data_IF_673958588567
#
_entry.id   IF_673958588567
#
_cell.length_a   1.000
_cell.length_b   1.000
_cell.length_c   1.000
_cell.angle_alpha   90.00
_cell.angle_beta   90.00
_cell.angle_gamma   90.00
#
_symmetry.space_group_name_H-M   'P 1'
#
loop_
_entity.id
_entity.type
_entity.pdbx_description
1 polymer ?
#
# COMPACT_ATOMS: atom_id res chain seq x y z
N UNK A 1 -20.59 -4.23 -7.27
CA UNK A 1 -20.03 -3.18 -6.37
C UNK A 1 -20.50 -3.64 -5.70
N UNK A 2 -20.06 -3.71 -3.90
CA UNK A 2 -20.97 -3.70 -2.89
C UNK A 2 -20.42 -2.13 -1.86
N UNK A 3 -20.70 -1.49 -1.11
CA UNK A 3 -20.80 -0.14 -0.15
C UNK A 3 -20.69 -0.76 1.13
N UNK A 4 -19.98 -0.56 1.80
CA UNK A 4 -19.22 -0.50 3.16
C UNK A 4 -19.70 0.92 4.07
N UNK A 5 -20.03 0.99 4.58
CA UNK A 5 -19.54 1.95 5.48
C UNK A 5 -18.97 2.03 6.81
N UNK A 6 -18.09 2.37 7.25
CA UNK A 6 -16.73 2.33 8.35
C UNK A 6 -17.69 3.23 9.57
N UNK A 7 -17.95 2.06 10.61
CA UNK A 7 -18.36 2.31 12.05
C UNK A 7 -17.45 4.58 12.16
N UNK A 8 -18.60 4.97 12.90
CA UNK A 8 -18.37 6.09 13.44
C UNK A 8 -17.46 6.61 14.25
N UNK A 9 -17.12 5.03 15.49
CA UNK A 9 -16.50 5.54 17.09
C UNK A 9 -15.07 6.54 16.30
N UNK A 10 -15.15 6.26 15.78
CA UNK A 10 -13.29 6.85 15.17
C UNK A 10 -13.41 7.66 13.84
N UNK A 11 -12.92 8.68 14.08
CA UNK A 11 -13.03 10.26 12.77
C UNK A 11 -11.91 9.25 11.51
N UNK A 12 -12.17 9.09 10.67
CA UNK A 12 -11.02 8.79 9.91
C UNK A 12 -10.38 9.92 8.68
N UNK A 13 -10.22 10.84 9.70
CA UNK A 13 -9.73 11.77 8.70
C UNK A 13 -8.68 11.97 7.56
N UNK A 14 -7.23 10.87 8.43
CA UNK A 14 -6.09 10.62 7.54
C UNK A 14 -6.05 9.01 7.96
N UNK A 15 -5.89 7.90 6.72
CA UNK A 15 -5.80 6.71 7.03
C UNK A 15 -4.64 6.26 6.01
N UNK A 16 -3.84 4.88 6.58
CA UNK A 16 -2.89 4.72 5.34
C UNK A 16 -3.42 3.51 4.59
N UNK A 17 -2.80 2.54 3.76
CA UNK A 17 -3.50 1.46 3.01
C UNK A 17 -4.07 0.59 4.05
N UNK A 18 -5.14 0.06 4.02
CA UNK A 18 -5.77 -1.08 4.54
C UNK A 18 -4.79 -2.39 4.19
N UNK A 19 -4.67 -3.83 5.26
CA UNK A 19 -4.63 -4.34 5.14
C UNK A 19 -5.26 -5.78 5.60
N UNK A 20 -5.46 -6.70 4.75
CA UNK A 20 -6.73 -7.57 4.44
C UNK A 20 -6.53 -9.00 5.28
N UNK A 21 -7.26 -9.61 5.86
CA UNK A 21 -7.10 -11.28 5.60
C UNK A 21 -8.65 -11.36 5.50
N UNK A 22 -9.74 -13.13 5.73
CA UNK A 22 -10.45 -13.53 5.35
C UNK A 22 -11.15 -13.32 6.21
N UNK A 23 -11.58 -12.55 7.23
CA UNK A 23 -12.46 -12.23 8.33
C UNK A 23 -12.25 -10.86 8.82
N UNK A 24 -11.32 -10.13 8.79
CA UNK A 24 -11.41 -8.64 9.08
C UNK A 24 -9.96 -8.14 8.26
N UNK A 25 -9.99 -6.93 8.26
CA UNK A 25 -9.16 -6.27 7.44
C UNK A 25 -8.69 -4.86 9.16
N UNK A 26 -7.26 -4.58 8.20
CA UNK A 26 -6.95 -3.48 9.64
C UNK A 26 -6.76 -2.02 8.58
N UNK A 27 -6.69 -0.87 9.58
CA UNK A 27 -6.62 0.20 9.16
C UNK A 27 -5.50 1.65 9.84
N UNK A 28 -4.84 1.68 9.62
CA UNK A 28 -3.73 3.00 10.43
C UNK A 28 -4.23 4.13 10.26
N UNK A 29 -4.88 4.62 11.38
CA UNK A 29 -5.04 6.20 11.59
C UNK A 29 -4.18 6.83 12.51
N UNK A 30 -4.92 8.03 12.44
CA UNK A 30 -3.58 8.91 13.80
C UNK A 30 -3.74 8.49 15.03
N UNK A 31 -4.54 7.90 15.49
CA UNK A 31 -5.09 7.62 16.63
C UNK A 31 -4.49 5.72 16.99
N UNK A 32 -3.90 5.27 15.78
CA UNK A 32 -3.35 3.80 15.82
C UNK A 32 -3.89 2.89 14.49
N UNK A 33 -3.93 1.94 14.88
CA UNK A 33 -4.03 0.69 13.84
C UNK A 33 -5.51 0.05 14.73
N UNK A 34 -6.89 0.64 13.36
CA UNK A 34 -7.88 -0.18 13.39
C UNK A 34 -8.65 -1.25 13.39
N UNK A 35 -9.57 -2.44 13.66
CA UNK A 35 -9.48 -3.68 12.94
C UNK A 35 -11.21 -3.79 12.93
N UNK A 36 -11.62 -3.59 11.83
CA UNK A 36 -12.96 -3.72 11.17
C UNK A 36 -13.21 -5.07 10.65
N UNK A 37 -15.00 -5.49 10.58
CA UNK A 37 -15.43 -6.34 9.79
C UNK A 37 -15.90 -6.36 8.90
N UNK A 38 -15.73 -7.17 8.16
CA UNK A 38 -16.22 -7.16 6.28
C UNK A 38 -17.97 -6.20 6.27
N UNK A 39 -18.09 -5.44 7.47
CA UNK A 39 -19.49 -5.32 7.47
C UNK A 39 -19.58 -4.00 7.54
N UNK A 40 -18.21 -3.42 8.29
CA UNK A 40 -17.96 -2.24 8.74
C UNK A 40 -17.89 -1.61 10.13
N UNK A 41 -18.02 -2.65 10.69
CA UNK A 41 -18.18 -2.61 12.06
C UNK A 41 -16.74 -2.51 12.60
N UNK A 42 -16.89 -1.57 13.70
CA UNK A 42 -15.22 -1.63 14.26
C UNK A 42 -15.38 -2.86 15.68
N UNK A 43 -14.38 -3.79 15.45
CA UNK A 43 -14.57 -4.71 16.12
C UNK A 43 -12.94 -4.10 17.83
N UNK A 44 -12.18 -3.51 17.22
CA UNK A 44 -10.91 -2.92 18.32
C UNK A 44 -10.19 -2.06 17.63
N UNK A 45 -9.66 -1.54 18.90
CA UNK A 45 -7.76 -1.06 18.57
C UNK A 45 -7.39 -2.21 18.74
N UNK A 46 -6.07 -2.08 17.92
CA UNK A 46 -4.90 -2.70 18.14
C UNK A 46 -3.46 -2.26 19.03
N UNK A 47 -3.18 -2.28 20.69
CA UNK A 47 -2.10 -1.73 20.78
C UNK A 47 -2.97 -0.18 21.27
N UNK A 48 -1.81 0.70 21.85
CA UNK A 48 -2.06 1.97 21.83
C UNK A 48 -0.71 2.74 20.99
N UNK A 49 -0.93 4.34 21.06
CA UNK A 49 -0.18 5.17 20.81
C UNK A 49 0.77 5.10 22.38
N UNK A 50 1.69 5.27 22.68
CA UNK A 50 3.00 5.69 23.61
C UNK A 50 4.27 5.23 23.44
N UNK A 51 5.26 4.98 24.58
CA UNK A 51 6.02 4.65 24.79
C UNK A 51 6.18 3.22 26.08
N UNK A 52 5.60 2.81 26.05
CA UNK A 52 5.23 2.30 26.92
C UNK A 52 5.76 0.31 26.27
N UNK A 53 6.11 -0.63 26.55
CA UNK A 53 6.72 -1.66 26.47
C UNK A 53 5.81 -2.43 25.08
N UNK A 54 4.84 -2.25 25.51
CA UNK A 54 3.49 -2.98 24.80
C UNK A 54 2.85 -1.82 23.95
N UNK A 55 3.36 -0.81 23.54
CA UNK A 55 3.11 0.67 22.67
C UNK A 55 3.86 0.49 21.37
N UNK A 56 3.15 1.26 20.30
CA UNK A 56 3.82 1.93 18.97
C UNK A 56 3.55 3.31 19.09
N UNK A 57 5.24 3.99 17.91
CA UNK A 57 4.55 5.66 18.09
C UNK A 57 3.84 5.67 17.17
N UNK A 58 3.29 6.99 16.88
CA UNK A 58 2.28 7.16 15.47
C UNK A 58 3.11 7.03 14.25
N UNK A 59 4.05 7.07 14.48
CA UNK A 59 5.12 6.66 13.22
C UNK A 59 5.68 5.61 13.06
N UNK A 60 4.68 4.80 12.34
CA UNK A 60 4.66 3.35 12.24
C UNK A 60 4.07 2.77 10.81
N UNK A 61 4.62 1.81 10.61
CA UNK A 61 4.29 0.92 9.50
C UNK A 61 3.46 -0.50 9.90
N UNK A 62 2.93 -0.51 9.64
CA UNK A 62 1.99 -1.93 9.48
C UNK A 62 1.66 -2.95 8.66
N UNK A 63 1.25 -4.06 9.09
CA UNK A 63 1.25 -5.27 7.91
C UNK A 63 0.62 -6.25 8.63
N UNK A 64 -0.17 -7.70 7.99
CA UNK A 64 -0.54 -8.92 8.84
C UNK A 64 0.32 -9.92 8.56
N UNK A 65 0.73 -10.59 9.34
CA UNK A 65 1.79 -11.86 8.76
C UNK A 65 0.20 -12.92 8.86
N UNK A 66 -0.04 -13.24 7.71
CA UNK A 66 -1.14 -14.25 7.70
C UNK A 66 -1.16 -15.87 7.98
N UNK A 67 0.22 -16.21 7.61
CA UNK A 67 0.82 -17.58 8.01
C UNK A 67 0.59 -17.54 9.48
N UNK A 68 1.43 -16.60 10.20
CA UNK A 68 1.40 -17.02 11.47
C UNK A 68 -0.10 -16.29 12.55
N UNK A 69 -0.66 -15.92 11.75
CA UNK A 69 -1.64 -15.16 12.42
C UNK A 69 -1.18 -14.11 13.07
N UNK A 70 -0.69 -12.98 12.70
CA UNK A 70 0.15 -11.72 13.68
C UNK A 70 -0.32 -10.73 12.93
N UNK A 71 -0.49 -9.49 13.43
CA UNK A 71 -0.45 -7.77 13.12
C UNK A 71 0.79 -7.45 14.05
N UNK A 72 1.74 -6.66 12.85
CA UNK A 72 2.94 -6.41 13.06
C UNK A 72 2.93 -5.04 12.84
N UNK A 73 3.35 -4.34 14.02
CA UNK A 73 3.54 -2.98 13.93
C UNK A 73 4.77 -2.75 14.27
N UNK A 74 5.61 -1.84 13.20
CA UNK A 74 6.61 -1.63 13.34
C UNK A 74 6.89 0.11 13.55
N UNK A 75 7.45 0.30 14.46
CA UNK A 75 7.81 1.75 15.40
C UNK A 75 9.18 2.47 15.06
N UNK A 76 8.95 2.98 13.54
CA UNK A 76 9.70 3.69 12.94
C UNK A 76 11.23 4.61 13.83
N UNK A 77 10.99 5.13 14.57
CA UNK A 77 11.84 5.90 15.60
C UNK A 77 12.68 5.05 16.40
N UNK A 78 12.06 4.04 17.04
CA UNK A 78 12.78 3.36 17.88
C UNK A 78 13.09 2.04 17.26
N UNK A 79 13.27 1.80 15.92
CA UNK A 79 13.01 0.79 15.54
C UNK A 79 12.88 -0.72 15.82
N UNK A 80 11.51 -0.79 16.33
CA UNK A 80 11.22 -2.00 17.03
C UNK A 80 9.52 -2.39 16.17
N UNK A 81 9.82 -3.42 16.41
CA UNK A 81 8.59 -4.37 15.84
C UNK A 81 7.71 -5.08 16.73
N UNK A 82 6.61 -4.28 17.12
CA UNK A 82 5.24 -4.85 18.19
C UNK A 82 4.75 -6.30 16.87
N UNK A 83 4.44 -6.78 17.87
CA UNK A 83 3.31 -7.98 17.24
C UNK A 83 2.20 -8.19 18.01
N UNK A 84 1.40 -8.33 17.87
CA UNK A 84 -0.35 -8.57 18.01
C UNK A 84 -0.84 -9.85 18.05
N UNK A 85 -1.36 -11.01 18.83
CA UNK A 85 -2.20 -11.55 18.03
C UNK A 85 -3.68 -11.44 17.36
N UNK A 86 -4.18 -11.66 16.45
CA UNK A 86 -5.82 -11.29 16.31
C UNK A 86 -6.50 -10.77 16.86
N UNK A 87 -6.61 -11.26 18.28
CA UNK A 87 -7.44 -10.81 18.95
C UNK A 87 -7.14 -9.26 20.13
N UNK A 88 -5.95 -8.59 19.57
CA UNK A 88 -5.00 -7.41 19.89
C UNK A 88 -4.20 -7.91 20.85
N UNK A 89 -3.95 -9.25 21.14
CA UNK A 89 -2.97 -9.60 22.55
C UNK A 89 -1.75 -9.37 22.28
N UNK A 90 -1.37 -8.58 23.49
CA UNK A 90 0.54 -8.00 23.02
C UNK A 90 1.05 -9.58 23.04
N UNK A 91 1.88 -9.50 22.09
CA UNK A 91 2.89 -11.41 22.08
C UNK A 91 4.35 -10.85 22.30
N UNK A 92 5.00 -9.92 21.41
CA UNK A 92 6.19 -9.50 21.72
C UNK A 92 6.75 -8.37 21.19
N UNK A 93 7.68 -7.83 21.37
CA UNK A 93 8.72 -6.47 21.13
C UNK A 93 10.00 -6.52 20.83
N UNK A 94 10.40 -6.81 19.27
CA UNK A 94 11.57 -7.06 19.12
C UNK A 94 12.34 -5.59 18.25
N UNK A 95 13.32 -5.38 18.43
CA UNK A 95 14.34 -4.32 18.02
C UNK A 95 15.06 -5.44 16.80
N UNK A 96 14.89 -4.16 15.75
CA UNK A 96 15.28 -4.44 13.95
C UNK A 96 16.57 -3.69 14.23
N UNK A 97 18.15 -4.58 13.41
CA UNK A 97 19.02 -4.17 12.92
C UNK A 97 18.67 -3.43 11.55
N UNK A 98 18.15 -2.51 11.59
CA UNK A 98 17.88 -0.96 10.01
C UNK A 98 19.02 -0.48 9.72
N UNK A 99 19.33 0.20 9.33
CA UNK A 99 20.61 0.75 8.52
C UNK A 99 19.97 2.44 9.29
N UNK A 100 20.72 2.87 9.44
CA UNK A 100 21.00 4.51 10.29
C UNK A 100 19.60 5.61 9.10
N UNK A 101 18.78 6.36 9.99
CA UNK A 101 17.94 7.04 9.41
C UNK A 101 18.35 8.45 8.71
N UNK A 102 19.93 8.50 8.93
CA UNK A 102 19.79 9.94 8.57
C UNK A 102 19.94 9.97 7.21
N UNK A 103 19.09 9.35 6.25
CA UNK A 103 19.23 9.37 5.02
C UNK A 103 17.61 9.14 4.48
N UNK A 104 16.93 8.69 5.56
CA UNK A 104 15.54 8.21 5.26
C UNK A 104 14.92 7.06 5.62
N UNK A 105 13.95 6.60 5.56
CA UNK A 105 13.14 6.16 6.80
C UNK A 105 12.46 4.96 5.75
N UNK A 106 11.88 3.55 5.92
CA UNK A 106 10.93 2.55 5.56
C UNK A 106 10.12 3.30 5.50
N UNK A 107 9.06 3.04 4.40
CA UNK A 107 7.84 3.59 3.98
C UNK A 107 6.78 2.75 3.84
N UNK A 108 7.11 1.39 3.88
CA UNK A 108 6.58 0.36 3.72
C UNK A 108 6.96 -1.20 4.13
N UNK A 109 6.38 -1.66 4.42
CA UNK A 109 6.48 -2.77 5.06
C UNK A 109 5.61 -4.20 4.91
N UNK A 110 6.84 -5.37 4.93
CA UNK A 110 5.56 -6.55 4.73
C UNK A 110 6.07 -7.58 4.81
N UNK A 111 5.55 -8.96 5.01
CA UNK A 111 5.86 -10.02 5.64
C UNK A 111 5.78 -11.12 4.63
N UNK A 112 6.58 -11.73 4.28
CA UNK A 112 6.25 -13.10 3.42
C UNK A 112 7.80 -13.82 4.13
N UNK A 113 7.10 -15.17 3.90
CA UNK A 113 7.87 -15.81 4.00
C UNK A 113 8.83 -15.89 5.34
N UNK A 114 8.53 -16.00 6.60
CA UNK A 114 8.97 -15.55 7.93
C UNK A 114 10.36 -14.75 7.51
N UNK A 115 9.60 -13.44 6.71
CA UNK A 115 10.82 -12.35 6.38
C UNK A 115 10.36 -11.22 6.21
N UNK A 116 10.87 -9.97 7.02
CA UNK A 116 10.31 -8.52 6.78
C UNK A 116 10.91 -8.13 5.82
N UNK A 117 10.15 -6.83 4.55
CA UNK A 117 10.89 -6.40 3.99
C UNK A 117 10.30 -5.19 4.16
N UNK A 118 11.54 -3.90 4.35
CA UNK A 118 11.01 -2.46 4.60
C UNK A 118 11.91 -2.23 2.93
N UNK A 119 10.43 -1.36 2.21
CA UNK A 119 10.77 -0.67 1.26
C UNK A 119 10.54 0.86 1.54
N UNK A 120 12.17 0.97 0.76
CA UNK A 120 12.21 2.85 0.76
C UNK A 120 11.87 3.44 -0.65
N UNK A 121 11.39 4.76 0.03
CA UNK A 121 11.00 5.95 -1.00
C UNK A 121 11.95 6.61 -1.83
N UNK A 122 12.21 6.08 -3.59
CA UNK A 122 12.80 6.86 -3.86
C UNK A 122 12.43 8.93 -3.37
N UNK A 123 12.67 10.19 -2.61
CA UNK A 123 12.40 10.98 -2.55
C UNK A 123 13.79 11.76 -3.73
N UNK A 124 13.21 12.92 -4.05
CA UNK A 124 14.02 14.20 -4.72
C UNK A 124 14.43 14.57 -3.54
N UNK A 125 15.66 14.85 -3.36
CA UNK A 125 16.31 16.08 -2.47
C UNK A 125 17.22 15.47 -1.16
N UNK A 126 16.13 13.84 -0.72
CA UNK A 126 16.80 13.03 0.42
C UNK A 126 17.61 11.99 -0.56
N UNK A 127 18.75 11.59 0.31
CA UNK A 127 19.73 10.76 0.00
C UNK A 127 19.49 9.11 0.14
N UNK A 128 18.09 9.18 0.31
CA UNK A 128 17.78 7.64 0.60
C UNK A 128 18.47 6.38 -0.21
N UNK A 129 20.09 6.40 0.26
CA UNK A 129 20.53 5.22 -0.49
C UNK A 129 20.13 3.42 -1.00
N UNK A 130 18.90 3.06 -0.23
CA UNK A 130 18.07 1.90 -0.77
C UNK A 130 16.94 1.78 -1.19
N UNK A 131 16.91 0.79 -1.90
CA UNK A 131 15.15 0.45 -2.50
C UNK A 131 14.82 -0.43 -1.36
N UNK A 132 15.53 -1.46 -1.17
CA UNK A 132 14.86 -2.44 0.29
C UNK A 132 15.80 -2.97 1.20
N UNK A 133 15.45 -3.13 2.53
CA UNK A 133 15.88 -3.81 3.44
C UNK A 133 15.27 -4.97 4.03
N UNK A 134 15.82 -6.75 3.75
CA UNK A 134 15.29 -7.69 4.26
C UNK A 134 15.83 -8.21 5.17
N UNK A 135 15.04 -8.71 7.08
CA UNK A 135 15.36 -8.85 7.84
C UNK A 135 14.93 -10.25 8.21
N UNK A 136 14.88 -11.33 8.72
CA UNK A 136 14.26 -12.10 9.77
C UNK A 136 13.08 -11.67 10.49
N UNK A 137 12.98 -12.48 11.07
CA UNK A 137 11.72 -12.02 12.46
C UNK A 137 11.85 -11.23 13.74
N UNK A 138 13.54 -12.14 13.89
CA UNK A 138 14.17 -11.35 14.82
C UNK A 138 14.66 -10.54 14.60
N UNK A 139 14.99 -9.60 13.81
CA UNK A 139 15.11 -8.78 13.14
C UNK A 139 16.76 -8.31 12.82
N UNK A 140 17.21 -9.52 12.48
CA UNK A 140 18.59 -9.53 11.93
C UNK A 140 18.15 -9.24 10.28
N UNK A 141 19.23 -8.09 9.94
CA UNK A 141 19.00 -7.58 8.50
C UNK A 141 20.25 -8.98 7.42
N UNK A 142 19.20 -9.48 7.02
CA UNK A 142 19.82 -10.13 5.97
C UNK A 142 19.98 -10.26 4.36
N UNK A 143 19.73 -9.09 3.90
CA UNK A 143 20.02 -8.37 2.49
C UNK A 143 19.98 -6.59 2.54
N UNK A 144 20.43 -6.08 2.21
CA UNK A 144 20.51 -4.89 1.79
C UNK A 144 20.84 -4.55 0.50
N UNK A 145 19.69 -3.65 -0.24
CA UNK A 145 20.01 -3.52 -1.67
C UNK A 145 19.79 -1.64 -1.48
N UNK A 146 21.71 -1.25 -1.92
CA UNK A 146 21.31 0.23 -2.13
C UNK A 146 21.15 0.15 -3.55
N UNK A 147 20.92 1.38 -3.78
CA UNK A 147 20.81 2.18 -4.75
C UNK A 147 21.95 2.64 -5.48
N UNK A 148 21.85 2.48 -6.79
CA UNK A 148 22.64 3.01 -7.51
C UNK A 148 22.40 4.56 -8.40
N UNK A 149 23.18 5.49 -7.87
CA UNK A 149 23.03 6.85 -7.80
C UNK A 149 21.94 7.57 -7.37
N UNK A 150 22.02 8.70 -7.28
CA UNK A 150 21.62 9.48 -6.71
C UNK A 150 20.54 10.24 -7.63
N UNK A 151 18.96 10.77 -7.53
CA UNK A 151 18.30 11.47 -8.40
C UNK A 151 18.52 13.01 -8.51
N UNK A 152 18.92 13.37 -9.68
CA UNK A 152 19.40 14.72 -9.66
C UNK A 152 18.27 15.67 -10.10
N UNK A 153 17.24 15.60 -9.39
CA UNK A 153 16.31 16.48 -9.97
C UNK A 153 16.11 17.74 -9.23
N UNK A 154 16.23 18.98 -9.76
CA UNK A 154 16.11 20.32 -9.16
C UNK A 154 15.09 20.86 -8.43
N UNK A 155 14.17 20.28 -8.23
CA UNK A 155 13.13 20.34 -7.14
C UNK A 155 12.42 18.85 -6.59
N UNK A 156 11.92 18.92 -5.63
CA UNK A 156 11.76 18.04 -4.65
C UNK A 156 10.17 17.78 -4.74
N UNK A 157 10.63 15.84 -5.64
CA UNK A 157 9.19 15.05 -5.62
C UNK A 157 9.01 14.44 -4.30
N UNK A 158 7.93 13.95 -3.84
CA UNK A 158 7.86 12.65 -3.04
C UNK A 158 7.31 11.32 -4.20
N UNK A 159 8.08 10.32 -4.38
CA UNK A 159 7.63 9.68 -5.55
C UNK A 159 7.93 8.46 -4.69
N UNK A 160 6.42 8.07 -4.63
CA UNK A 160 6.00 6.28 -3.55
C UNK A 160 6.69 5.05 -4.17
N UNK A 161 7.01 4.56 -3.17
CA UNK A 161 7.25 3.00 -3.40
C UNK A 161 5.69 2.21 -3.60
N UNK A 162 6.48 1.71 -4.40
CA UNK A 162 5.04 0.65 -4.36
C UNK A 162 4.82 -0.70 -4.49
N UNK A 163 4.62 -1.30 -2.54
CA UNK A 163 4.60 -2.97 -2.63
C UNK A 163 3.00 -3.67 -1.97
N UNK A 164 2.98 -4.29 -3.35
CA UNK A 164 1.99 -4.83 -3.26
C UNK A 164 2.09 -6.55 -2.98
N UNK A 165 0.75 -6.86 -2.18
CA UNK A 165 0.60 -8.34 -2.63
C UNK A 165 -0.02 -8.96 -3.55
N UNK A 166 0.27 -10.03 -4.13
CA UNK A 166 -0.20 -10.59 -5.16
C UNK A 166 -0.49 -11.68 -4.93
N UNK A 167 -1.82 -12.41 -5.43
CA UNK A 167 -2.39 -13.43 -5.34
C UNK A 167 -1.28 -15.03 -5.35
N UNK A 168 -0.72 -14.77 -5.94
CA UNK A 168 0.41 -16.30 -5.77
C UNK A 168 1.59 -16.51 -4.55
N UNK A 169 0.95 -15.90 -3.73
CA UNK A 169 1.75 -15.16 -2.38
C UNK A 169 3.21 -15.03 -2.43
N UNK A 170 3.52 -14.18 -3.90
CA UNK A 170 4.29 -13.17 -3.82
C UNK A 170 4.08 -11.82 -3.64
N UNK A 171 5.53 -10.90 -3.06
CA UNK A 171 5.05 -9.10 -3.34
C UNK A 171 5.93 -8.69 -5.16
N UNK A 172 4.86 -7.84 -5.30
CA UNK A 172 5.56 -6.81 -6.23
C UNK A 172 6.01 -5.86 -5.86
N UNK A 173 7.05 -4.51 -6.05
CA UNK A 173 7.65 -3.86 -5.87
C UNK A 173 8.06 -3.06 -6.79
N UNK A 174 8.12 -1.74 -6.87
CA UNK A 174 8.16 -0.92 -8.36
C UNK A 174 9.19 0.24 -7.30
N UNK A 175 9.93 1.33 -7.49
CA UNK A 175 10.37 2.62 -7.62
C UNK A 175 10.27 3.31 -9.04
N UNK A 176 10.22 4.33 -8.65
CA UNK A 176 9.73 5.57 -9.60
C UNK A 176 10.58 5.48 -10.51
N UNK A 177 12.53 5.48 -10.28
CA UNK A 177 13.28 5.80 -11.20
C UNK A 177 13.84 4.10 -11.97
N UNK A 178 13.16 3.45 -11.46
CA UNK A 178 13.85 1.78 -12.19
C UNK A 178 11.97 1.56 -13.03
N UNK A 179 12.49 0.67 -14.47
CA UNK A 179 11.52 0.51 -15.26
C UNK A 179 11.58 -0.89 -15.11
N UNK A 180 11.73 -1.64 -13.64
CA UNK A 180 11.84 -3.05 -13.47
C UNK A 180 10.51 -2.73 -12.38
N UNK A 181 9.63 -3.96 -12.43
CA UNK A 181 8.67 -4.27 -11.22
C UNK A 181 9.06 -5.58 -10.72
N UNK A 182 9.62 -5.66 -10.01
CA UNK A 182 10.53 -6.86 -9.18
C UNK A 182 9.10 -7.59 -8.46
N UNK A 183 9.79 -9.02 -8.26
CA UNK A 183 8.84 -9.77 -7.46
C UNK A 183 9.81 -10.72 -6.50
N UNK A 184 9.15 -10.33 -5.22
CA UNK A 184 9.64 -11.49 -4.32
C UNK A 184 9.11 -12.41 -4.17
N UNK A 185 9.41 -13.34 -3.68
CA UNK A 185 9.37 -15.04 -3.33
C UNK A 185 9.92 -15.43 -2.32
N UNK A 186 9.66 -16.35 -1.92
CA UNK A 186 10.44 -17.72 -0.85
C UNK A 186 11.91 -17.76 -1.31
N UNK A 187 11.78 -17.81 -2.94
CA UNK A 187 13.40 -18.45 -3.18
C UNK A 187 14.12 -17.08 -3.83
N UNK A 188 13.44 -15.84 -3.09
CA UNK A 188 14.52 -14.27 -3.85
C UNK A 188 13.56 -13.69 -4.59
N UNK A 189 14.23 -11.86 -5.04
CA UNK A 189 13.48 -11.19 -5.88
C UNK A 189 14.16 -11.67 -7.25
N UNK A 190 13.57 -11.58 -8.15
CA UNK A 190 13.74 -11.38 -9.64
C UNK A 190 12.62 -10.30 -10.52
N UNK A 191 13.10 -10.04 -11.27
CA UNK A 191 12.27 -9.34 -12.75
C UNK A 191 11.34 -9.83 -12.87
N UNK A 192 9.66 -8.96 -12.99
CA UNK A 192 8.39 -9.24 -12.73
C UNK A 192 8.23 -8.98 -14.28
N UNK A 193 8.37 -7.61 -14.58
CA UNK A 193 7.57 -6.74 -15.53
C UNK A 193 8.56 -5.68 -16.12
N UNK A 194 9.00 -5.43 -17.41
CA UNK A 194 9.81 -4.07 -17.41
C UNK A 194 9.00 -3.18 -18.22
N UNK A 195 8.67 -2.29 -17.59
CA UNK A 195 8.32 -1.00 -17.96
C UNK A 195 8.52 -0.09 -18.86
N UNK A 196 8.50 0.29 -19.81
CA UNK A 196 8.78 0.53 -21.28
C UNK A 196 7.93 1.76 -21.18
N UNK A 197 8.25 2.95 -20.70
CA UNK A 197 7.72 4.52 -20.68
C UNK A 197 8.17 5.38 -21.35
N UNK A 198 9.70 4.52 -22.32
CA UNK A 198 9.75 5.67 -23.88
C UNK A 198 10.32 7.38 -23.00
N UNK A 199 9.76 8.07 -23.47
CA UNK A 199 10.19 9.56 -23.23
C UNK A 199 9.24 10.15 -22.24
N UNK A 200 8.21 9.49 -21.68
CA UNK A 200 7.70 9.74 -20.37
C UNK A 200 8.30 9.22 -19.40
N UNK A 201 9.41 8.76 -19.48
CA UNK A 201 9.96 8.07 -18.18
C UNK A 201 10.54 9.16 -16.89
N UNK A 202 10.66 9.27 -15.67
CA UNK A 202 11.61 9.91 -14.83
C UNK A 202 12.69 8.68 -14.61
N UNK A 203 13.74 9.11 -14.89
CA UNK A 203 15.13 8.35 -14.72
C UNK A 203 15.78 9.02 -13.50
N UNK A 204 17.24 8.59 -13.13
CA UNK A 204 17.76 8.89 -11.99
C UNK A 204 18.93 10.59 -12.48
N UNK A 205 18.80 10.37 -13.83
CA UNK A 205 19.64 11.19 -14.34
C UNK A 205 18.47 12.09 -15.12
N UNK A 206 17.55 12.38 -14.51
CA UNK A 206 16.28 13.57 -15.01
C UNK A 206 16.61 14.87 -14.35
N UNK A 207 17.06 15.84 -14.77
CA UNK A 207 17.18 16.70 -14.52
C UNK A 207 15.73 18.13 -14.06
N UNK A 208 14.72 18.00 -14.92
CA UNK A 208 13.27 18.87 -14.76
C UNK A 208 12.62 17.79 -15.14
N UNK A 209 11.85 18.16 -14.54
CA UNK A 209 10.21 17.25 -14.78
C UNK A 209 9.28 17.84 -15.93
N UNK A 210 9.42 17.37 -17.07
CA UNK A 210 7.98 17.61 -17.64
C UNK A 210 6.69 17.36 -17.68
N UNK A 211 5.79 18.38 -18.17
CA UNK A 211 4.14 17.92 -17.75
C UNK A 211 3.59 16.66 -18.38
N UNK A 212 5.01 15.85 -19.34
CA UNK A 212 4.30 14.62 -20.13
C UNK A 212 4.81 13.51 -19.54
N UNK A 213 5.56 13.92 -18.44
CA UNK A 213 6.04 12.61 -17.58
C UNK A 213 5.19 11.71 -16.93
N UNK A 214 5.47 10.87 -16.39
CA UNK A 214 4.40 9.82 -15.99
C UNK A 214 4.83 9.50 -14.86
N UNK A 215 4.08 9.53 -13.69
CA UNK A 215 4.22 9.21 -12.09
C UNK A 215 3.47 8.08 -11.84
N UNK A 216 3.86 6.15 -11.56
CA UNK A 216 3.04 5.54 -11.46
C UNK A 216 2.85 5.64 -9.60
N UNK A 217 1.19 5.51 -9.60
CA UNK A 217 0.49 6.09 -8.24
C UNK A 217 0.37 4.37 -7.61
N UNK A 218 0.00 3.76 -8.09
CA UNK A 218 -0.39 1.95 -8.03
C UNK A 218 -0.04 1.28 -8.78
N UNK A 219 0.16 -0.04 -8.49
CA UNK A 219 0.51 -1.44 -9.19
C UNK A 219 -0.17 -2.58 -8.13
N UNK A 220 -1.01 -3.31 -8.50
CA UNK A 220 -1.50 -4.42 -8.58
C UNK A 220 -1.56 -5.58 -9.30
N UNK A 221 -1.44 -6.84 -8.68
CA UNK A 221 -1.51 -8.09 -9.74
C UNK A 221 -2.27 -9.02 -9.01
N UNK A 222 -3.48 -9.50 -10.13
CA UNK A 222 -3.89 -10.74 -10.10
C UNK A 222 -3.34 -12.14 -11.04
N UNK A 223 -4.19 -13.41 -11.00
CA UNK A 223 -3.67 -14.18 -12.07
C UNK A 223 -3.45 -14.10 -13.27
N UNK A 224 -4.71 -13.00 -13.69
CA UNK A 224 -4.52 -12.59 -15.07
C UNK A 224 -4.27 -11.22 -15.25
N UNK A 225 -4.57 -10.36 -14.62
CA UNK A 225 -4.11 -9.03 -15.09
C UNK A 225 -3.14 -7.95 -13.71
N UNK A 226 -2.46 -7.56 -14.46
CA UNK A 226 -1.61 -6.19 -13.42
C UNK A 226 -2.44 -4.78 -13.86
N UNK A 227 -2.97 -4.40 -12.90
CA UNK A 227 -3.70 -3.08 -12.76
C UNK A 227 -2.64 -1.75 -12.66
N UNK A 228 -2.45 -0.55 -13.09
CA UNK A 228 -1.75 0.35 -12.29
C UNK A 228 -1.71 1.51 -13.03
N UNK A 229 -2.30 2.56 -12.04
CA UNK A 229 -2.48 3.92 -11.80
C UNK A 229 -1.13 4.65 -12.15
N UNK A 230 -1.67 6.03 -13.00
CA UNK A 230 -0.60 6.98 -13.24
C UNK A 230 -1.19 8.92 -13.25
N UNK A 231 -0.63 9.07 -12.93
CA UNK A 231 -0.37 10.38 -13.19
C UNK A 231 0.24 11.51 -14.16
N UNK A 232 0.32 12.56 -14.31
CA UNK A 232 1.28 13.20 -15.00
C UNK A 232 2.33 13.95 -14.24
N UNK A 233 3.27 13.81 -14.20
CA UNK A 233 4.07 14.40 -13.57
C UNK A 233 3.71 16.07 -12.97
N UNK A 234 2.91 17.14 -14.06
CA UNK A 234 2.82 18.38 -13.76
C UNK A 234 1.62 18.10 -13.19
N UNK A 235 1.16 17.25 -12.16
CA UNK A 235 -0.25 17.03 -11.36
C UNK A 235 -1.23 17.82 -11.71
N UNK A 236 -1.52 18.07 -13.50
CA UNK A 236 -2.49 19.03 -14.00
C UNK A 236 -4.20 18.25 -14.49
N UNK A 237 -3.25 16.86 -14.97
CA UNK A 237 -4.16 15.84 -15.32
C UNK A 237 -5.17 14.87 -13.93
N UNK A 238 -6.24 14.17 -14.53
CA UNK A 238 -7.12 13.65 -13.51
C UNK A 238 -6.27 11.86 -13.68
N UNK A 239 -5.99 11.38 -12.81
CA UNK A 239 -5.31 10.32 -12.74
C UNK A 239 -5.76 9.22 -13.59
N UNK A 240 -5.24 8.70 -14.20
CA UNK A 240 -5.28 7.43 -15.30
C UNK A 240 -5.23 5.91 -14.78
N UNK A 241 -6.08 4.74 -15.10
CA UNK A 241 -5.67 3.68 -15.03
C UNK A 241 -6.09 3.13 -15.90
N UNK A 242 -5.58 1.65 -15.59
CA UNK A 242 -5.08 0.46 -16.52
C UNK A 242 -4.57 -0.40 -16.28
N UNK A 243 -5.14 -1.64 -17.41
CA UNK A 243 -4.81 -3.06 -17.00
C UNK A 243 -4.09 -3.76 -17.98
N UNK A 244 -2.96 -4.31 -18.07
CA UNK A 244 -2.21 -5.10 -19.01
C UNK A 244 -2.66 -6.98 -18.22
N UNK A 245 -3.83 -7.33 -19.52
CA UNK A 245 -3.97 -8.45 -19.75
C UNK A 245 -3.26 -9.89 -20.14
N UNK A 246 -2.54 -10.39 -19.09
CA UNK A 246 -1.67 -11.12 -19.32
C UNK A 246 -1.74 -12.47 -20.23
N UNK A 247 -3.12 -13.22 -20.29
CA UNK A 247 -3.40 -14.12 -20.92
C UNK A 247 -3.39 -14.01 -22.77
N UNK A 248 -4.11 -12.25 -23.05
CA UNK A 248 -4.25 -11.77 -23.54
C UNK A 248 -2.85 -10.98 -24.71
N UNK A 249 -2.26 -10.81 -23.70
CA UNK A 249 -1.01 -9.65 -23.89
C UNK A 249 -1.12 -8.33 -24.55
N UNK A 250 -2.48 -7.76 -23.73
CA UNK A 250 -2.68 -6.47 -24.07
C UNK A 250 -2.84 -5.65 -22.85
N UNK A 251 -2.65 -4.13 -23.25
CA UNK A 251 -2.79 -2.87 -22.74
C UNK A 251 -4.43 -2.08 -22.93
N UNK A 252 -4.61 -1.94 -21.76
CA UNK A 252 -5.91 -0.87 -21.98
C UNK A 252 -5.80 0.11 -20.88
N UNK A 253 -5.87 1.29 -21.44
CA UNK A 253 -6.50 2.33 -20.21
C UNK A 253 -7.54 3.71 -20.08
N UNK A 254 -8.04 3.96 -19.31
CA UNK A 254 -9.29 4.72 -18.89
C UNK A 254 -8.89 6.08 -18.45
N UNK A 255 -9.58 7.36 -18.01
CA UNK A 255 -9.61 7.53 -17.64
C UNK A 255 -10.50 8.05 -16.26
N UNK A 256 -11.88 7.43 -16.60
CA UNK A 256 -12.67 7.08 -15.69
C UNK A 256 -13.59 5.58 -15.72
N UNK A 257 -13.67 4.99 -14.19
CA UNK A 257 -14.52 3.68 -14.29
C UNK A 257 -15.76 3.54 -14.06
N UNK A 258 -16.99 3.15 -14.29
CA UNK A 258 -17.89 2.98 -13.81
C UNK A 258 -18.61 1.51 -13.51
N UNK A 259 -19.32 1.80 -12.65
CA UNK A 259 -20.13 0.38 -12.20
C UNK A 259 -21.21 0.71 -13.11
N UNK A 260 -21.83 0.06 -14.38
CA UNK A 260 -22.60 0.17 -14.95
C UNK A 260 -23.65 -1.37 -14.62
N UNK A 261 -23.45 -1.90 -13.63
CA UNK A 261 -24.28 -3.30 -13.01
C UNK A 261 -25.09 -2.85 -11.94
N UNK A 262 -24.86 -2.46 -10.85
CA UNK A 262 -25.46 -2.10 -9.41
C UNK A 262 -25.68 -0.49 -9.26
N UNK A 263 -25.00 0.10 -9.25
CA UNK A 263 -24.63 1.78 -8.44
C UNK A 263 -24.35 2.83 -9.18
N UNK A 264 -24.04 2.16 -10.81
CA UNK A 264 -24.01 3.53 -11.35
C UNK A 264 -23.13 4.91 -11.57
N UNK A 265 -22.37 4.40 -10.43
CA UNK A 265 -21.37 5.08 -9.74
C UNK A 265 -19.68 5.42 -10.42
N UNK A 266 -19.55 6.48 -10.60
CA UNK A 266 -18.05 6.72 -11.18
C UNK A 266 -17.26 6.21 -9.75
N UNK A 267 -16.61 4.79 -10.16
CA UNK A 267 -15.46 3.90 -9.77
C UNK A 267 -14.27 5.09 -8.90
N UNK A 268 -13.73 4.92 -7.90
CA UNK A 268 -13.04 5.75 -7.59
C UNK A 268 -11.45 5.50 -7.69
N UNK A 269 -10.52 6.23 -7.97
CA UNK A 269 -9.33 5.40 -8.62
C UNK A 269 -7.75 5.48 -7.82
N UNK A 270 -8.47 5.20 -6.10
CA UNK A 270 -8.05 5.06 -4.99
C UNK A 270 -7.80 3.63 -4.40
N UNK A 271 -7.59 2.61 -5.34
CA UNK A 271 -7.91 1.35 -4.93
C UNK A 271 -6.83 0.84 -4.44
N UNK A 272 -7.02 -0.48 -2.92
CA UNK A 272 -6.17 -1.28 -2.87
C UNK A 272 -6.87 -2.75 -3.46
N UNK A 273 -6.33 -3.83 -3.82
CA UNK A 273 -5.93 -4.99 -4.27
C UNK A 273 -5.96 -6.20 -2.96
N UNK A 274 -6.95 -7.10 -2.70
CA UNK A 274 -6.64 -7.97 -1.83
C UNK A 274 -6.77 -9.40 -2.38
N UNK A 275 -6.26 -10.58 -2.30
CA UNK A 275 -6.47 -11.63 -2.30
C UNK A 275 -7.10 -12.22 -1.32
N UNK A 276 -8.77 -13.35 -1.43
CA UNK A 276 -8.94 -13.95 -0.32
C UNK A 276 -8.12 -15.17 -0.56
N UNK A 277 -8.38 -15.83 0.46
CA UNK A 277 -7.82 -17.42 0.45
C UNK A 277 -8.36 -18.42 0.90
N UNK A 278 -9.79 -18.19 1.47
CA UNK A 278 -11.17 -18.78 1.96
C UNK A 278 -12.06 -18.78 0.63
N UNK A 279 -12.45 -18.01 -0.16
CA UNK A 279 -12.74 -18.15 -1.80
C UNK A 279 -11.92 -18.14 -2.82
N UNK A 280 -10.94 -17.83 -3.07
CA UNK A 280 -9.96 -17.70 -3.98
C UNK A 280 -10.31 -16.56 -5.05
N UNK A 281 -11.20 -15.59 -4.95
CA UNK A 281 -10.92 -14.77 -5.69
C UNK A 281 -9.80 -13.10 -5.12
N UNK A 282 -10.03 -12.24 -6.28
CA UNK A 282 -9.13 -10.89 -6.07
C UNK A 282 -10.45 -10.01 -5.83
N UNK A 283 -9.94 -9.46 -5.31
CA UNK A 283 -11.31 -8.06 -4.36
C UNK A 283 -10.53 -7.14 -4.94
N UNK A 284 -11.26 -6.14 -5.38
CA UNK A 284 -10.87 -4.38 -5.55
C UNK A 284 -11.05 -3.89 -4.83
N UNK A 285 -10.66 -3.27 -3.84
CA UNK A 285 -11.20 -2.11 -2.98
C UNK A 285 -10.77 -0.45 -3.40
N UNK A 286 -11.63 0.04 -2.96
CA UNK A 286 -11.88 1.56 -3.35
C UNK A 286 -12.68 1.96 -1.80
N UNK A 287 -11.93 3.38 -2.38
CA UNK A 287 -12.66 4.18 -1.03
C UNK A 287 -13.30 5.88 -1.67
N UNK A 288 -14.55 5.66 -0.98
CA UNK A 288 -15.07 6.73 -1.72
C UNK A 288 -15.58 7.40 -0.57
N UNK A 289 -15.50 9.14 -0.45
CA UNK A 289 -16.41 9.74 0.72
C UNK A 289 -17.89 10.30 0.51
N UNK A 290 -18.58 9.62 1.60
CA UNK A 290 -20.07 10.28 1.51
C UNK A 290 -20.46 10.66 0.18
N UNK A 291 -20.22 12.23 0.68
CA UNK A 291 -20.38 13.34 -0.09
C UNK A 291 -20.58 13.17 -1.40
N UNK A 292 -19.42 12.19 -1.59
CA UNK A 292 -19.23 11.96 -3.28
C UNK A 292 -20.19 10.89 -3.91
N UNK A 293 -20.96 10.41 -2.90
CA UNK A 293 -22.03 9.34 -3.64
C UNK A 293 -23.74 9.99 -3.97
N UNK A 294 -24.27 10.12 -4.88
CA UNK A 294 -25.24 10.37 -5.37
C UNK A 294 -26.40 9.81 -4.23
N UNK A 295 -27.22 10.63 -4.08
CA UNK A 295 -28.32 10.91 -2.46
C UNK A 295 -29.02 10.03 -2.72
N UNK A 296 -29.64 9.30 -3.91
CA UNK A 296 -30.37 7.92 -3.87
C UNK A 296 -29.80 6.55 -3.17
N UNK A 297 -28.25 6.67 -3.74
CA UNK A 297 -27.26 5.57 -3.19
C UNK A 297 -27.48 6.01 -1.64
N UNK A 298 -26.87 6.95 -1.12
CA UNK A 298 -27.30 6.57 0.65
C UNK A 298 -28.46 6.72 1.00
N UNK A 299 -29.38 6.94 0.24
CA UNK A 299 -30.34 6.03 0.97
C UNK A 299 -30.93 4.78 0.63
N UNK A 300 -30.90 4.39 -0.65
CA UNK A 300 -30.87 2.86 -0.73
C UNK A 300 -30.08 2.32 0.51
N UNK A 301 -28.81 2.61 0.42
CA UNK A 301 -27.42 1.22 0.89
C UNK A 301 -27.56 1.84 2.37
N UNK A 302 -28.29 2.89 2.83
CA UNK A 302 -28.62 3.60 4.25
C UNK A 302 -27.59 4.27 4.85
N UNK A 303 -26.93 5.06 4.33
CA UNK A 303 -25.21 4.99 4.37
C UNK A 303 -25.23 6.79 5.20
N UNK A 304 -25.11 6.87 6.02
CA UNK A 304 -25.02 7.95 6.83
C UNK A 304 -23.94 9.39 5.77
N UNK A 305 -24.26 10.37 5.03
CA UNK A 305 -23.95 11.48 4.49
C UNK A 305 -22.70 12.04 5.51
N UNK A 306 -23.09 11.88 6.94
CA UNK A 306 -21.97 12.76 7.43
C UNK A 306 -20.77 11.70 8.11
N UNK A 307 -20.94 10.82 7.84
CA UNK A 307 -20.25 9.41 8.44
C UNK A 307 -18.99 8.98 7.83
N UNK A 308 -18.33 8.29 8.33
CA UNK A 308 -17.04 8.04 7.41
C UNK A 308 -17.17 7.38 6.42
N UNK A 309 -15.91 7.36 5.94
CA UNK A 309 -15.48 6.64 4.86
C UNK A 309 -16.32 5.48 4.25
N UNK A 310 -16.92 5.08 3.01
CA UNK A 310 -17.26 4.37 2.33
C UNK A 310 -16.43 3.34 1.44
N UNK A 311 -15.99 1.71 1.93
CA UNK A 311 -15.24 1.04 1.19
C UNK A 311 -15.89 -0.14 -0.30
#
# INVERSE_FOLDING_TARGET
>A
VSLIQLDNRFLLASYGNPCFTDSFFLVTVADGVLKYSYTGELLMKIGEIGQGPMEYNRNNLMTIDIRNKRIRVYSIPEKVMIEYSYDGDFLNRVHFDLPDDTFGYPTTMRVLANKCYFFYTSMSGLSDPYYWVITDTCGQSLEIKQKHGQPVLKRGYACGTYCTSSSDNSLLYYNLFNDTIFRFTEQGVMPAFLWEQGKHRISVSTEDISNDMMVFTMFAETKRFLFFKWIDAGFKSFSSFGFYDKKMQISMGTKKLRDDLNTQITIPLNWVFSYSQKDKKDYMIGKIEPYELPEEILQRENIDPEGNLVM
#
